data_IF_303752009508
#
_entry.id   IF_303752009508
#
_cell.length_a   1.000
_cell.length_b   1.000
_cell.length_c   1.000
_cell.angle_alpha   90.00
_cell.angle_beta   90.00
_cell.angle_gamma   90.00
#
_symmetry.space_group_name_H-M   'P 1'
#
loop_
_entity.id
_entity.type
_entity.pdbx_description
1 polymer ?
#
# COMPACT_ATOMS: atom_id res chain seq x y z
N UNK A 1 -5.62 15.24 -17.03
CA UNK A 1 -5.09 14.66 -15.57
C UNK A 1 -3.96 14.02 -15.85
N UNK A 2 -3.31 14.54 -14.55
CA UNK A 2 -2.58 13.79 -14.46
C UNK A 2 -2.16 12.43 -13.54
N UNK A 3 -0.79 11.62 -13.55
CA UNK A 3 -0.68 10.42 -12.79
C UNK A 3 0.74 10.63 -11.80
N UNK A 4 0.63 10.40 -10.93
CA UNK A 4 1.50 10.00 -10.53
C UNK A 4 1.84 8.84 -9.45
N UNK A 5 3.73 8.02 -9.69
CA UNK A 5 3.82 6.75 -9.02
C UNK A 5 4.92 7.39 -7.85
N UNK A 6 4.43 7.06 -6.84
CA UNK A 6 5.34 7.45 -5.40
C UNK A 6 6.00 6.35 -4.28
N UNK A 7 6.63 5.93 -4.18
CA UNK A 7 7.44 4.91 -3.46
C UNK A 7 7.88 5.43 -1.78
N UNK A 8 7.00 5.16 -0.64
CA UNK A 8 7.32 5.42 0.46
C UNK A 8 8.28 4.48 0.99
N UNK A 9 9.14 4.76 1.78
CA UNK A 9 9.99 3.96 2.56
C UNK A 9 10.53 4.28 4.53
N UNK A 10 10.64 3.22 5.33
CA UNK A 10 10.72 3.51 6.64
C UNK A 10 9.25 3.21 7.55
N UNK A 11 9.50 3.56 8.53
CA UNK A 11 8.29 3.01 8.61
C UNK A 11 7.19 3.14 8.59
N UNK A 12 6.56 2.64 7.31
CA UNK A 12 6.07 2.97 6.66
C UNK A 12 4.10 1.34 6.58
N UNK A 13 4.91 0.12 6.81
CA UNK A 13 4.58 -1.02 7.05
C UNK A 13 3.80 -1.40 8.81
N UNK A 14 2.47 -1.43 8.60
CA UNK A 14 1.78 -2.30 9.97
C UNK A 14 1.94 -0.95 10.86
N UNK A 15 1.69 0.47 10.52
CA UNK A 15 1.81 1.34 11.30
C UNK A 15 0.24 2.26 10.82
N UNK A 16 -0.49 2.15 9.54
CA UNK A 16 -1.90 2.46 9.26
C UNK A 16 -1.31 3.64 8.16
N UNK A 17 -0.25 3.56 7.72
CA UNK A 17 -0.06 4.48 6.23
C UNK A 17 -1.01 4.58 5.08
N UNK A 18 -1.53 2.72 5.17
CA UNK A 18 -2.37 2.80 3.71
C UNK A 18 -3.72 3.45 4.08
N UNK A 19 -4.09 3.33 5.07
CA UNK A 19 -5.62 3.66 5.85
C UNK A 19 -5.10 5.61 5.84
N UNK A 20 -4.25 6.21 6.33
CA UNK A 20 -3.83 6.94 6.21
C UNK A 20 -3.80 7.76 4.84
N UNK A 21 -2.98 6.98 4.00
CA UNK A 21 -3.13 7.78 2.19
C UNK A 21 -4.55 7.20 1.67
N UNK A 22 -5.16 6.69 2.10
CA UNK A 22 -6.97 6.36 1.47
C UNK A 22 -7.84 7.64 2.32
N UNK A 23 -7.49 8.02 3.40
CA UNK A 23 -8.48 8.85 4.01
C UNK A 23 -7.90 10.13 3.40
N UNK A 24 -6.64 10.95 2.99
CA UNK A 24 -5.87 12.01 2.68
C UNK A 24 -6.52 12.05 0.86
N UNK A 25 -7.17 10.86 0.04
CA UNK A 25 -7.77 11.13 -0.73
C UNK A 25 -9.57 11.25 -0.99
N UNK A 26 -9.96 10.75 0.18
CA UNK A 26 -11.68 10.61 0.13
C UNK A 26 -11.91 12.12 0.11
N UNK A 27 -11.97 13.20 0.34
CA UNK A 27 -12.10 14.35 0.17
C UNK A 27 -12.12 15.24 -1.14
N UNK A 28 -10.96 14.47 -2.01
CA UNK A 28 -10.56 14.68 -3.37
C UNK A 28 -11.15 14.26 -4.22
N UNK A 29 -10.92 14.51 -5.58
CA UNK A 29 -11.18 13.68 -6.90
C UNK A 29 -10.09 13.21 -7.61
N UNK A 30 -9.52 12.22 -6.38
CA UNK A 30 -8.46 11.02 -7.02
C UNK A 30 -8.36 9.65 -6.74
N UNK A 31 -8.07 9.34 -7.72
CA UNK A 31 -8.13 8.03 -8.04
C UNK A 31 -6.90 7.22 -8.23
N UNK A 32 -7.05 5.80 -7.67
CA UNK A 32 -5.99 4.90 -8.27
C UNK A 32 -5.24 3.64 -6.87
N UNK A 33 -4.46 3.84 -6.15
CA UNK A 33 -4.23 2.50 -5.13
C UNK A 33 -3.09 3.09 -4.66
N UNK A 34 -3.08 2.31 -2.75
CA UNK A 34 -1.72 2.08 -2.23
C UNK A 34 -1.80 0.83 -1.73
N UNK A 35 -0.54 -0.29 -1.72
CA UNK A 35 -0.02 -0.75 -1.68
C UNK A 35 1.36 -1.44 -1.19
N UNK A 36 1.28 -2.61 0.24
CA UNK A 36 2.60 -2.54 0.32
C UNK A 36 3.48 -3.62 -0.41
N UNK A 37 4.59 -3.38 -0.27
CA UNK A 37 5.32 -4.06 -1.40
C UNK A 37 6.61 -5.13 -0.13
N UNK A 38 6.50 -6.16 -0.78
CA UNK A 38 7.33 -7.10 -0.40
C UNK A 38 9.06 -7.06 0.12
N UNK A 39 9.64 -5.73 -0.56
CA UNK A 39 10.76 -5.40 0.38
C UNK A 39 10.36 -4.47 1.28
N UNK A 40 9.14 -4.16 2.01
CA UNK A 40 8.69 -3.52 3.33
C UNK A 40 8.64 -1.83 3.01
N UNK A 41 8.43 -1.87 1.54
CA UNK A 41 7.71 -0.05 1.41
C UNK A 41 6.47 0.17 0.56
N UNK A 42 6.02 0.95 0.25
CA UNK A 42 4.85 1.48 0.13
C UNK A 42 4.86 2.03 -1.25
N UNK A 43 4.06 1.34 -2.30
CA UNK A 43 3.55 1.59 -3.40
C UNK A 43 2.04 2.53 -3.85
N UNK A 44 2.34 4.05 -4.62
CA UNK A 44 1.23 4.54 -4.35
C UNK A 44 1.14 5.10 -5.63
N UNK A 45 -0.18 5.20 -6.29
CA UNK A 45 -0.66 5.15 -7.66
C UNK A 45 -1.45 6.07 -7.60
N UNK A 46 -1.10 7.42 -7.97
CA UNK A 46 -2.85 8.44 -8.14
C UNK A 46 -2.73 9.34 -9.00
N UNK A 47 -3.95 9.44 -9.67
CA UNK A 47 -4.66 9.74 -10.65
C UNK A 47 -5.39 11.33 -10.76
N UNK A 48 -5.02 12.07 -10.64
CA UNK A 48 -6.59 13.49 -10.55
C UNK A 48 -5.70 14.90 -11.19
N UNK A 49 -6.08 15.70 -10.27
CA UNK A 49 -5.69 17.56 -10.58
C UNK A 49 -4.30 17.61 -10.49
N UNK A 50 -3.61 17.93 -11.07
CA UNK A 50 -1.99 18.38 -10.63
C UNK A 50 -2.00 18.67 -9.04
N UNK A 51 -3.14 20.12 -9.03
CA UNK A 51 -3.20 20.62 -7.50
C UNK A 51 -3.55 19.32 -6.38
N UNK A 52 -4.63 18.70 -6.89
CA UNK A 52 -4.66 17.60 -5.67
C UNK A 52 -3.72 16.29 -5.77
N UNK A 53 -3.04 16.41 -6.45
CA UNK A 53 -2.24 15.30 -6.51
C UNK A 53 -0.80 15.83 -5.80
N UNK A 54 -0.55 17.21 -5.68
CA UNK A 54 0.28 17.80 -5.17
C UNK A 54 0.17 17.98 -3.46
N UNK A 55 -1.55 18.35 -3.45
CA UNK A 55 -1.85 18.45 -2.19
C UNK A 55 -2.01 16.89 -1.55
N UNK A 56 -1.99 15.76 -2.11
CA UNK A 56 -1.80 14.39 -1.41
C UNK A 56 -0.12 14.30 -1.46
N UNK A 57 0.81 14.31 -2.13
CA UNK A 57 1.84 14.42 -1.90
C UNK A 57 2.63 15.01 -0.35
N UNK A 58 2.42 16.19 -0.49
CA UNK A 58 2.72 17.15 0.89
C UNK A 58 2.13 16.29 2.05
N UNK A 59 0.95 15.74 1.99
CA UNK A 59 0.12 15.21 3.61
C UNK A 59 0.32 13.85 3.76
N UNK A 60 0.87 13.12 2.59
CA UNK A 60 1.16 11.65 2.73
C UNK A 60 3.30 11.53 3.06
N UNK A 61 3.60 12.45 2.92
CA UNK A 61 4.66 12.42 2.72
C UNK A 61 5.43 13.18 4.61
N UNK A 62 5.05 11.96 5.49
CA UNK A 62 4.90 12.58 6.76
C UNK A 62 5.74 11.79 7.80
N UNK A 63 6.77 12.39 8.52
CA UNK A 63 6.95 12.30 9.94
C UNK A 63 6.23 12.51 11.44
N UNK A 64 5.12 11.17 11.59
CA UNK A 64 4.57 11.48 12.63
C UNK A 64 4.39 10.00 13.31
N UNK A 65 4.30 9.79 14.52
CA UNK A 65 4.44 8.50 15.19
C UNK A 65 3.29 7.96 14.91
N UNK A 66 2.85 6.81 14.84
CA UNK A 66 3.83 5.64 14.70
C UNK A 66 4.34 5.60 13.22
N UNK A 67 4.09 6.45 12.16
CA UNK A 67 4.40 6.47 10.74
C UNK A 67 6.11 7.61 10.57
N UNK A 68 6.65 7.21 9.71
CA UNK A 68 7.94 7.51 9.65
C UNK A 68 8.36 7.86 8.06
N UNK A 69 8.02 8.32 7.40
CA UNK A 69 8.47 8.26 5.58
C UNK A 69 9.83 8.79 5.76
N UNK A 70 10.88 8.01 5.79
CA UNK A 70 12.56 8.42 5.73
C UNK A 70 12.75 8.34 4.16
N UNK A 71 12.27 8.16 3.25
CA UNK A 71 12.24 8.33 1.71
C UNK A 71 11.28 8.29 1.04
N UNK A 72 10.90 9.05 0.30
CA UNK A 72 9.87 9.45 -0.81
C UNK A 72 10.15 9.62 -2.14
N UNK A 73 10.50 9.03 -3.14
CA UNK A 73 10.24 9.02 -4.38
C UNK A 73 9.46 9.45 -5.05
N UNK A 74 8.90 10.61 -5.89
CA UNK A 74 7.60 10.75 -7.19
C UNK A 74 8.25 10.39 -8.73
N UNK A 75 7.35 10.26 -9.08
CA UNK A 75 7.46 9.85 -10.55
C UNK A 75 6.28 10.28 -11.41
N UNK A 76 6.25 11.26 -11.65
CA UNK A 76 4.95 11.73 -12.80
C UNK A 76 4.58 11.49 -13.97
N UNK A 77 3.40 10.84 -14.69
CA UNK A 77 3.06 10.62 -15.72
C UNK A 77 2.02 10.69 -16.48
N UNK A 78 1.81 10.25 -17.05
CA UNK A 78 -0.18 10.66 -17.72
C UNK A 78 -0.58 9.82 -17.48
N UNK A 79 -1.90 10.25 -16.86
CA UNK A 79 -3.21 9.55 -16.32
C UNK A 79 -3.23 8.91 -17.34
N UNK A 80 -3.58 7.54 -16.95
CA UNK A 80 -4.33 6.14 -17.71
C UNK A 80 -6.41 6.00 -17.80
N UNK A 81 -6.34 6.86 -16.65
CA UNK A 81 -8.29 6.56 -16.71
C UNK A 81 -8.33 5.26 -16.26
N UNK A 82 -7.88 4.12 -15.72
CA UNK A 82 -8.00 3.04 -15.51
C UNK A 82 -8.84 2.63 -13.81
N UNK A 83 -8.72 4.08 -13.32
CA UNK A 83 -9.27 3.80 -12.08
C UNK A 83 -10.16 5.03 -11.79
N UNK A 84 -11.55 4.12 -11.39
CA UNK A 84 -12.78 4.80 -10.90
C UNK A 84 -12.64 5.14 -9.73
N UNK A 85 -11.94 4.73 -8.61
CA UNK A 85 -11.83 5.42 -7.00
C UNK A 85 -10.24 4.91 -6.66
N UNK A 86 -9.97 5.49 -5.61
CA UNK A 86 -8.58 5.02 -4.72
C UNK A 86 -8.86 3.68 -4.51
N UNK A 87 -7.97 3.19 -3.95
CA UNK A 87 -8.30 1.36 -3.25
C UNK A 87 -7.15 1.37 -2.53
N UNK A 88 -7.32 0.20 -1.42
CA UNK A 88 -6.18 -0.25 -0.95
C UNK A 88 -6.13 -1.68 -0.74
N UNK A 89 -4.77 -1.93 -1.86
CA UNK A 89 -4.49 -2.95 -2.15
C UNK A 89 -3.81 -3.42 -1.08
N UNK A 90 -4.52 -4.92 -0.29
CA UNK A 90 -4.10 -5.89 0.46
C UNK A 90 -3.55 -7.04 -0.21
N UNK A 91 -2.13 -7.37 -0.12
CA UNK A 91 -1.36 -8.73 -0.74
C UNK A 91 -2.81 -9.83 -0.58
N UNK A 92 -2.50 -10.80 -1.94
CA UNK A 92 -3.23 -11.96 -1.63
C UNK A 92 -2.97 -12.76 -0.38
N UNK A 93 -4.05 -12.43 0.64
CA UNK A 93 -4.49 -13.66 1.79
C UNK A 93 -3.82 -14.61 1.81
N UNK A 94 -4.36 -15.20 0.60
CA UNK A 94 -3.70 -16.81 -0.34
C UNK A 94 -2.33 -16.80 -0.02
N UNK A 95 -1.23 -16.14 -0.05
CA UNK A 95 -0.14 -16.62 -0.03
C UNK A 95 0.45 -16.61 1.23
N UNK A 96 0.16 -15.97 2.13
CA UNK A 96 0.08 -15.69 3.26
C UNK A 96 -0.65 -17.31 4.80
N UNK A 97 -1.97 -17.80 4.06
CA UNK A 97 -2.85 -18.49 4.25
C UNK A 97 -1.97 -20.17 3.81
N UNK A 98 -1.66 -20.08 2.71
CA UNK A 98 -0.98 -21.38 1.96
C UNK A 98 0.28 -21.69 2.73
N UNK A 99 1.58 -20.39 2.99
CA UNK A 99 2.57 -20.47 4.24
C UNK A 99 1.85 -21.28 5.52
N UNK A 100 1.45 -20.72 5.67
CA UNK A 100 0.66 -20.96 7.16
C UNK A 100 -0.09 -22.35 7.11
N UNK A 101 -0.71 -23.32 6.10
CA UNK A 101 -1.82 -24.05 5.72
C UNK A 101 -0.46 -24.81 5.91
N UNK A 102 0.55 -24.77 5.21
CA UNK A 102 1.47 -25.65 4.78
C UNK A 102 2.32 -26.17 6.18
N UNK A 103 2.55 -25.26 6.91
CA UNK A 103 3.20 -25.70 8.33
C UNK A 103 1.87 -26.13 9.49
N UNK A 104 0.86 -26.08 9.07
CA UNK A 104 -0.42 -26.95 10.25
C UNK A 104 -0.43 -27.95 9.83
N UNK A 105 -0.64 -28.34 8.48
CA UNK A 105 -0.79 -29.71 8.09
C UNK A 105 0.71 -30.56 8.09
N UNK A 106 1.34 -30.15 7.88
CA UNK A 106 3.22 -30.87 8.11
C UNK A 106 2.68 -31.21 9.71
N UNK A 107 2.35 -30.02 10.85
CA UNK A 107 2.29 -30.95 12.18
C UNK A 107 1.25 -31.64 12.49
N UNK A 108 0.15 -32.04 11.58
CA UNK A 108 -1.00 -32.53 11.76
C UNK A 108 -0.09 -33.78 11.40
N UNK A 109 0.26 -34.37 10.03
CA UNK A 109 0.38 -35.19 9.07
C UNK A 109 1.58 -35.96 10.38
N UNK A 110 2.91 -35.48 10.66
CA UNK A 110 3.76 -35.68 11.70
C UNK A 110 3.38 -36.30 13.38
N UNK A 111 1.93 -35.68 13.35
CA UNK A 111 1.33 -36.50 14.75
C UNK A 111 0.92 -37.67 14.57
N UNK A 112 0.01 -37.64 12.99
CA UNK A 112 -0.78 -38.60 12.71
C UNK A 112 0.21 -40.10 12.77
N UNK A 113 1.42 -39.51 12.39
CA UNK A 113 2.05 -40.76 11.81
C UNK A 113 2.84 -41.58 12.61
N UNK A 114 2.98 -40.51 14.08
CA UNK A 114 3.57 -41.03 15.37
C UNK A 114 2.65 -42.03 16.17
N UNK A 115 1.79 -42.62 15.83
CA UNK A 115 0.85 -43.50 16.57
C UNK A 115 0.71 -44.62 15.95
#
# INVERSE_FOLDING_TARGET
MKRFVAVAQGRVQRVGYREHVYNETFERNISGYVKNLDTGEVEIVAEGSESDLRGLINEINIIRRPIAVRSFTVRWEEATGEYADFEIIRGDIQEEIFERADSILLRFAETMYRS
#
